data_IF_320638083531
#
_entry.id   IF_320638083531
#
_cell.length_a   1.000
_cell.length_b   1.000
_cell.length_c   1.000
_cell.angle_alpha   90.00
_cell.angle_beta   90.00
_cell.angle_gamma   90.00
#
_symmetry.space_group_name_H-M   'P 1'
#
loop_
_entity.id
_entity.type
_entity.pdbx_description
1 polymer ?
#
# COMPACT_ATOMS: atom_id res chain seq x y z
N UNK A 1 -19.29 -5.77 32.97
CA UNK A 1 -18.02 -4.96 32.77
C UNK A 1 -16.96 -5.21 31.67
N UNK A 2 -17.83 -5.92 30.44
CA UNK A 2 -16.65 -6.19 29.42
C UNK A 2 -16.54 -5.22 28.22
N UNK A 3 -17.48 -3.87 28.35
CA UNK A 3 -17.49 -3.01 26.66
C UNK A 3 -17.25 -2.07 26.91
N UNK A 4 -16.36 -1.96 28.09
CA UNK A 4 -15.59 -0.67 28.05
C UNK A 4 -13.66 -0.56 27.57
N UNK A 5 -13.47 -1.83 28.16
CA UNK A 5 -11.84 -2.35 27.35
C UNK A 5 -11.72 -2.64 25.62
N UNK A 6 -12.76 -2.76 25.01
CA UNK A 6 -12.52 -2.77 23.69
C UNK A 6 -12.72 -1.81 22.62
N UNK A 7 -13.30 -0.60 23.66
CA UNK A 7 -13.78 0.25 22.95
C UNK A 7 -12.14 1.82 23.31
N UNK A 8 -11.50 1.27 23.95
CA UNK A 8 -10.23 2.02 24.59
C UNK A 8 -8.78 1.05 23.93
N UNK A 9 -9.00 -0.05 23.68
CA UNK A 9 -8.11 -0.29 22.89
C UNK A 9 -7.97 0.28 21.28
N UNK A 10 -9.46 0.33 20.96
CA UNK A 10 -9.92 0.28 19.21
C UNK A 10 -9.17 2.14 19.52
N UNK A 11 -9.52 3.23 20.00
CA UNK A 11 -9.17 4.23 20.61
C UNK A 11 -7.51 4.23 20.35
N UNK A 12 -7.23 3.65 20.77
CA UNK A 12 -4.96 3.67 21.58
C UNK A 12 -4.66 2.98 20.55
N UNK A 13 -5.23 2.33 19.57
CA UNK A 13 -4.54 1.37 18.08
C UNK A 13 -4.63 2.44 16.97
N UNK A 14 -6.04 3.47 17.17
CA UNK A 14 -6.52 4.18 16.28
C UNK A 14 -5.36 5.86 16.24
N UNK A 15 -5.25 6.41 17.03
CA UNK A 15 -3.85 7.05 17.26
C UNK A 15 -2.63 6.95 17.53
N UNK A 16 -2.12 5.84 17.34
CA UNK A 16 -1.23 5.14 17.46
C UNK A 16 -0.43 4.77 15.91
N UNK A 17 -1.74 4.17 15.19
CA UNK A 17 -2.02 4.38 13.79
C UNK A 17 -1.60 5.50 12.81
N UNK A 18 -2.68 6.71 13.71
CA UNK A 18 -2.34 7.63 12.92
C UNK A 18 -1.00 8.53 13.36
N UNK A 19 -0.15 8.42 13.77
CA UNK A 19 1.27 9.22 14.18
C UNK A 19 2.02 8.19 13.08
N UNK A 20 1.75 6.86 13.13
CA UNK A 20 2.82 5.78 11.76
C UNK A 20 2.51 6.30 10.62
N UNK A 21 1.48 6.45 10.04
CA UNK A 21 1.00 6.61 8.98
C UNK A 21 1.05 8.19 8.31
N UNK A 22 1.08 9.18 9.65
CA UNK A 22 1.09 10.64 9.09
C UNK A 22 2.76 10.89 9.22
N UNK A 23 3.47 10.14 9.88
CA UNK A 23 4.78 10.25 9.43
C UNK A 23 5.55 9.37 7.83
N UNK A 24 5.10 8.46 7.45
CA UNK A 24 5.06 7.96 6.38
C UNK A 24 4.37 8.76 5.46
N UNK A 25 3.50 9.06 5.19
CA UNK A 25 2.17 9.73 4.18
C UNK A 25 3.18 11.43 4.29
N UNK A 26 3.23 11.80 5.36
CA UNK A 26 4.49 13.32 5.28
C UNK A 26 5.91 13.00 4.57
N UNK A 27 6.66 11.83 4.68
CA UNK A 27 7.43 11.60 3.51
C UNK A 27 6.96 11.21 2.15
N UNK A 28 6.19 10.73 1.96
CA UNK A 28 5.43 10.22 0.61
C UNK A 28 5.11 11.98 0.01
N UNK A 29 4.57 12.61 0.58
CA UNK A 29 3.71 13.97 -0.23
C UNK A 29 5.13 15.30 -0.06
N UNK A 30 6.19 14.98 0.46
CA UNK A 30 7.30 15.67 0.64
C UNK A 30 8.17 15.03 -0.53
N UNK A 31 8.19 14.23 -0.91
CA UNK A 31 8.74 13.78 -1.96
C UNK A 31 9.00 14.15 -3.18
N UNK A 32 7.24 14.26 -4.24
CA UNK A 32 7.29 14.46 -5.19
C UNK A 32 7.00 16.19 -5.73
N UNK A 33 6.36 17.18 -4.79
CA UNK A 33 6.27 18.24 -5.18
C UNK A 33 7.27 19.71 -5.07
N UNK A 34 8.55 19.17 -4.82
CA UNK A 34 9.79 20.18 -4.15
C UNK A 34 11.31 19.47 -4.69
N UNK A 35 11.20 18.35 -5.71
CA UNK A 35 12.30 17.62 -6.18
C UNK A 35 12.99 18.51 -7.33
N UNK A 36 12.71 19.58 -7.54
CA UNK A 36 13.13 20.32 -8.97
C UNK A 36 12.96 22.01 -8.90
N UNK A 37 14.29 22.29 -7.78
CA UNK A 37 14.45 23.83 -7.50
C UNK A 37 16.01 23.64 -7.47
N UNK A 38 16.44 23.40 -7.01
CA UNK A 38 18.31 22.92 -7.00
C UNK A 38 18.75 22.03 -6.84
N UNK A 39 19.93 22.14 -7.68
CA UNK A 39 20.78 21.10 -8.37
C UNK A 39 22.42 21.52 -8.13
N UNK A 40 23.34 21.07 -7.16
CA UNK A 40 24.51 21.48 -6.84
C UNK A 40 24.97 20.73 -8.23
N UNK A 41 26.37 21.59 -8.38
CA UNK A 41 27.51 21.38 -9.31
C UNK A 41 28.22 19.63 -8.83
N UNK A 42 27.71 19.12 -10.61
CA UNK A 42 28.31 17.47 -10.56
C UNK A 42 29.41 16.84 -10.03
N UNK A 43 30.39 17.75 -9.53
CA UNK A 43 31.90 17.82 -8.67
C UNK A 43 31.32 17.51 -7.37
N UNK A 44 30.72 18.17 -6.73
CA UNK A 44 30.08 18.12 -5.42
C UNK A 44 29.38 17.04 -5.16
N UNK A 45 28.70 16.69 -5.93
CA UNK A 45 27.68 15.77 -6.25
C UNK A 45 28.35 14.25 -6.09
N UNK A 46 29.50 14.50 -7.23
CA UNK A 46 30.29 13.11 -7.15
C UNK A 46 31.33 12.53 -6.18
N UNK A 47 32.25 13.81 -5.36
CA UNK A 47 32.62 13.87 -4.56
C UNK A 47 31.99 13.37 -3.20
N UNK A 48 30.31 13.91 -2.75
CA UNK A 48 29.61 13.15 -1.93
C UNK A 48 29.60 11.41 -2.54
N UNK A 49 29.23 11.53 -3.76
CA UNK A 49 29.15 9.69 -3.88
C UNK A 49 29.68 8.94 -3.54
N UNK A 50 31.18 9.58 -3.85
CA UNK A 50 32.58 8.92 -3.41
C UNK A 50 32.56 8.80 -1.96
N UNK A 51 32.43 9.67 -1.05
CA UNK A 51 32.74 9.55 0.56
C UNK A 51 31.54 8.47 0.75
N UNK A 52 30.14 8.92 0.08
CA UNK A 52 29.45 7.27 0.39
C UNK A 52 29.56 6.24 0.27
N UNK A 53 30.35 6.36 -0.86
CA UNK A 53 30.90 4.75 -1.69
C UNK A 53 31.99 4.62 -0.64
N UNK A 54 32.90 4.93 0.07
CA UNK A 54 33.87 4.63 0.93
C UNK A 54 33.15 4.45 2.68
N UNK A 55 31.28 4.42 2.51
CA UNK A 55 31.01 4.65 3.89
C UNK A 55 30.91 5.15 4.81
N UNK A 56 31.08 6.62 4.10
CA UNK A 56 31.60 8.09 4.99
C UNK A 56 29.64 8.74 4.74
N UNK A 57 29.03 8.21 5.92
CA UNK A 57 27.52 8.89 5.57
C UNK A 57 26.99 9.91 6.59
N UNK A 58 27.61 10.46 7.38
CA UNK A 58 27.78 11.25 8.36
C UNK A 58 28.13 13.19 7.96
N UNK A 59 26.96 13.59 7.67
CA UNK A 59 27.15 14.84 7.26
C UNK A 59 28.12 16.17 7.23
N UNK A 60 28.19 15.99 8.86
CA UNK A 60 29.45 16.23 9.19
C UNK A 60 30.90 15.66 8.92
N UNK A 61 30.97 14.82 8.28
CA UNK A 61 31.86 14.09 7.61
C UNK A 61 32.23 14.68 6.47
N UNK A 62 31.55 14.41 5.64
CA UNK A 62 31.19 14.45 4.12
C UNK A 62 31.38 15.88 3.85
N UNK A 63 30.92 17.34 4.45
CA UNK A 63 31.21 18.79 4.48
C UNK A 63 33.19 19.27 5.17
N UNK A 64 33.34 18.20 5.80
CA UNK A 64 34.53 18.09 6.01
C UNK A 64 35.54 17.94 4.58
N UNK A 65 35.03 16.11 4.00
CA UNK A 65 35.65 16.45 2.93
C UNK A 65 35.27 16.91 1.57
N UNK A 66 34.29 17.34 1.52
CA UNK A 66 34.32 18.52 0.89
C UNK A 66 34.79 20.16 0.46
N UNK A 67 35.55 20.41 1.94
CA UNK A 67 36.41 21.09 2.34
C UNK A 67 37.63 20.69 1.67
N UNK A 68 37.96 19.50 2.13
CA UNK A 68 39.51 18.89 1.82
C UNK A 68 39.78 19.00 0.28
N UNK A 69 38.11 18.48 -0.58
CA UNK A 69 38.31 18.58 -2.25
C UNK A 69 38.20 19.94 -2.89
N UNK A 70 38.00 20.94 -1.70
CA UNK A 70 37.46 22.44 -2.62
C UNK A 70 38.16 22.61 -3.82
N UNK A 71 39.47 22.95 -3.72
CA UNK A 71 40.14 23.00 -4.85
C UNK A 71 40.20 22.73 -6.15
N UNK A 72 39.98 21.31 -6.05
CA UNK A 72 39.38 20.29 -7.35
C UNK A 72 37.74 20.43 -8.11
N UNK A 73 36.95 21.28 -7.07
CA UNK A 73 35.57 21.05 -6.65
C UNK A 73 35.43 22.83 -7.85
N UNK A 74 36.52 23.53 -7.28
CA UNK A 74 36.37 25.10 -7.77
C UNK A 74 37.07 25.13 -9.13
N UNK A 75 37.83 23.80 -9.84
CA UNK A 75 38.86 23.91 -10.69
C UNK A 75 38.21 24.39 -11.99
N UNK A 76 39.05 25.48 -12.57
CA UNK A 76 38.57 26.28 -13.73
C UNK A 76 37.90 27.10 -13.76
N UNK A 77 37.04 27.72 -12.29
CA UNK A 77 36.55 28.61 -12.04
C UNK A 77 37.17 29.61 -11.99
N UNK A 78 36.92 31.20 -13.08
CA UNK A 78 37.91 32.29 -12.71
C UNK A 78 37.96 32.92 -11.68
N UNK A 79 36.60 32.95 -10.64
CA UNK A 79 36.86 33.73 -9.66
C UNK A 79 36.08 32.99 -8.21
N UNK A 80 36.76 32.77 -7.39
CA UNK A 80 36.30 31.74 -6.46
C UNK A 80 34.45 31.81 -5.88
N UNK A 81 33.74 31.18 -5.95
CA UNK A 81 32.16 31.42 -5.92
C UNK A 81 32.20 31.87 -4.24
N UNK A 82 30.95 32.91 -4.19
CA UNK A 82 30.58 32.86 -2.44
C UNK A 82 30.37 31.91 -2.08
N UNK A 83 30.53 31.77 -0.40
CA UNK A 83 30.22 30.52 0.42
C UNK A 83 29.07 30.52 0.34
N UNK A 84 28.19 31.03 -0.16
CA UNK A 84 26.38 31.39 -0.09
C UNK A 84 26.01 30.37 -1.48
N UNK A 85 27.04 30.56 -2.11
CA UNK A 85 26.01 29.80 -3.48
C UNK A 85 26.45 28.28 -3.10
N UNK A 86 24.97 27.71 -3.11
CA UNK A 86 24.48 26.56 -2.60
C UNK A 86 24.97 25.51 -3.99
N UNK A 87 24.89 26.10 -4.96
CA UNK A 87 25.50 25.19 -6.51
C UNK A 87 26.78 24.66 -5.88
N UNK A 88 27.64 25.24 -4.91
CA UNK A 88 29.34 24.69 -4.77
C UNK A 88 29.18 24.08 -3.43
N UNK A 89 28.33 25.01 -2.53
CA UNK A 89 28.37 24.97 -1.20
C UNK A 89 27.17 24.81 -0.36
N UNK A 90 26.52 23.22 -0.68
CA UNK A 90 25.40 22.72 -0.22
C UNK A 90 24.82 23.15 1.09
N UNK A 91 23.76 23.19 1.58
CA UNK A 91 23.64 23.31 3.11
C UNK A 91 23.11 21.53 3.28
N UNK A 92 23.61 21.48 4.93
CA UNK A 92 23.06 20.06 5.64
C UNK A 92 21.75 19.12 4.72
N UNK A 93 20.99 19.85 4.49
CA UNK A 93 19.89 19.12 4.24
C UNK A 93 19.88 18.66 3.06
N UNK A 94 20.29 19.69 1.86
CA UNK A 94 21.09 18.93 0.31
C UNK A 94 21.98 18.15 0.39
N UNK A 95 23.14 17.97 1.40
CA UNK A 95 23.80 17.02 1.38
C UNK A 95 22.89 15.55 1.81
N UNK A 96 21.98 15.80 2.81
CA UNK A 96 21.10 14.34 3.78
C UNK A 96 20.72 14.02 2.35
N UNK A 97 20.15 14.85 1.66
CA UNK A 97 18.89 14.36 0.56
C UNK A 97 19.88 13.20 -0.48
N UNK A 98 21.03 14.05 -1.18
CA UNK A 98 22.13 13.66 -1.74
C UNK A 98 22.70 12.17 -1.41
N UNK A 99 22.71 12.25 -0.22
CA UNK A 99 23.19 10.61 0.66
C UNK A 99 22.36 9.96 0.94
N UNK A 100 21.29 10.00 0.91
CA UNK A 100 19.99 9.40 0.43
C UNK A 100 19.59 9.15 -0.61
N UNK A 101 19.87 9.54 -1.21
CA UNK A 101 19.59 9.42 -2.73
C UNK A 101 20.69 8.33 -3.43
N UNK A 102 21.96 9.01 -2.84
CA UNK A 102 23.14 7.62 -3.01
C UNK A 102 22.95 6.29 -2.65
N UNK A 103 22.48 6.26 -0.71
CA UNK A 103 21.94 5.31 -0.62
C UNK A 103 20.88 4.75 -1.21
N UNK A 104 20.11 5.13 -1.71
CA UNK A 104 18.92 4.71 -2.57
C UNK A 104 19.15 3.82 -3.87
N UNK A 105 20.79 4.97 -4.42
CA UNK A 105 21.07 4.25 -5.25
C UNK A 105 22.00 3.34 -5.38
N UNK A 106 23.23 2.97 -4.57
CA UNK A 106 23.70 1.43 -3.83
C UNK A 106 23.24 0.76 -3.50
N UNK A 107 21.77 1.12 -3.47
CA UNK A 107 20.51 -0.50 -2.67
C UNK A 107 20.72 -1.29 -4.15
N UNK A 108 21.20 -0.38 -5.52
CA UNK A 108 21.40 -1.42 -7.00
C UNK A 108 22.11 -2.31 -6.87
N UNK A 109 23.30 -2.56 -5.50
CA UNK A 109 24.32 -3.66 -5.36
C UNK A 109 24.21 -4.35 -5.04
N UNK A 110 23.25 -4.92 -3.39
CA UNK A 110 22.78 -5.26 -2.49
C UNK A 110 21.56 -5.78 -2.36
N UNK A 111 20.81 -6.33 -2.50
CA UNK A 111 19.54 -6.94 -2.39
C UNK A 111 19.80 -8.24 -1.90
N UNK A 112 20.64 -8.53 -1.18
CA UNK A 112 21.32 -10.17 -0.63
C UNK A 112 20.63 -11.10 -1.43
N UNK A 113 20.36 -10.81 -2.77
CA UNK A 113 19.83 -11.70 -4.44
C UNK A 113 20.47 -12.83 -3.99
N UNK A 114 21.69 -13.54 -3.60
CA UNK A 114 22.18 -14.54 -4.32
C UNK A 114 21.68 -15.67 -2.80
N UNK A 115 21.51 -15.39 -1.56
CA UNK A 115 20.64 -15.57 -0.23
C UNK A 115 19.34 -16.10 -0.82
N UNK A 116 18.02 -14.68 -1.44
CA UNK A 116 16.87 -15.16 -2.10
C UNK A 116 16.99 -16.39 -2.82
N UNK A 117 17.97 -16.04 -3.96
CA UNK A 117 17.87 -17.50 -4.72
C UNK A 117 18.08 -18.64 -4.26
N UNK A 118 18.94 -18.95 -3.25
CA UNK A 118 19.08 -19.96 -2.71
C UNK A 118 17.78 -20.54 -1.63
N UNK A 119 16.82 -19.41 -1.14
CA UNK A 119 15.70 -19.59 -0.80
C UNK A 119 14.82 -20.59 -1.56
N UNK A 120 14.52 -19.83 -3.01
CA UNK A 120 13.86 -20.15 -3.86
C UNK A 120 14.43 -21.49 -4.78
N UNK A 121 15.49 -21.83 -4.47
CA UNK A 121 15.98 -23.47 -4.93
C UNK A 121 15.52 -24.21 -3.98
N UNK A 122 15.37 -23.80 -2.66
CA UNK A 122 14.69 -24.85 -1.78
C UNK A 122 13.14 -24.97 -1.81
N UNK A 123 12.82 -24.38 -2.49
CA UNK A 123 10.79 -24.25 -2.31
C UNK A 123 11.01 -25.13 -3.87
N UNK A 124 10.84 -25.81 -4.25
CA UNK A 124 10.43 -27.00 -5.47
C UNK A 124 8.71 -26.09 -6.00
N UNK A 125 9.24 -24.94 -6.56
CA UNK A 125 8.55 -23.68 -6.42
C UNK A 125 8.12 -23.26 -8.29
N UNK A 126 7.25 -23.97 -9.37
CA UNK A 126 7.08 -23.54 -10.13
C UNK A 126 5.63 -22.37 -10.24
N UNK A 127 5.72 -22.02 -8.54
CA UNK A 127 4.81 -20.49 -8.32
C UNK A 127 5.55 -19.53 -7.79
N UNK A 128 6.64 -19.08 -7.95
CA UNK A 128 7.90 -18.15 -7.41
C UNK A 128 7.93 -17.30 -8.78
N UNK A 129 8.11 -16.07 -9.19
CA UNK A 129 8.95 -15.30 -10.40
C UNK A 129 9.78 -14.30 -9.60
N UNK A 130 10.99 -14.15 -9.80
CA UNK A 130 12.38 -13.93 -9.44
C UNK A 130 13.11 -13.39 -10.28
N UNK A 131 13.12 -11.75 -10.48
CA UNK A 131 13.97 -10.99 -11.74
C UNK A 131 15.07 -10.64 -10.15
N UNK A 132 16.29 -10.60 -10.19
CA UNK A 132 17.19 -9.69 -10.01
C UNK A 132 17.19 -8.42 -9.80
N UNK A 133 17.60 -7.61 -9.13
CA UNK A 133 17.77 -6.32 -8.86
C UNK A 133 19.00 -6.39 -10.13
N UNK A 134 19.11 -5.50 -10.61
CA UNK A 134 20.48 -5.16 -12.14
C UNK A 134 20.67 -3.27 -12.43
N UNK A 135 21.82 -2.83 -11.98
CA UNK A 135 21.86 -1.43 -12.33
C UNK A 135 21.24 -0.88 -13.82
N UNK A 136 21.25 -1.39 -14.79
CA UNK A 136 20.81 -1.07 -16.05
C UNK A 136 19.64 -2.21 -16.49
N UNK A 137 19.14 -3.25 -15.76
CA UNK A 137 18.37 -3.70 -15.60
C UNK A 137 16.38 -3.42 -16.15
N UNK A 138 15.55 -4.59 -16.15
CA UNK A 138 14.29 -4.03 -16.28
C UNK A 138 13.63 -3.93 -15.06
N UNK A 139 14.51 -3.91 -13.81
CA UNK A 139 14.31 -3.45 -12.22
C UNK A 139 13.80 -4.59 -11.32
N UNK A 140 13.97 -4.77 -10.01
CA UNK A 140 13.92 -5.55 -9.19
C UNK A 140 11.95 -6.18 -9.15
N UNK A 141 12.23 -7.69 -9.17
CA UNK A 141 10.50 -7.91 -9.29
C UNK A 141 10.85 -9.45 -8.64
N UNK A 142 9.47 -9.74 -7.14
CA UNK A 142 9.58 -10.67 -6.64
C UNK A 142 7.86 -11.48 -6.81
N UNK A 143 7.31 -11.93 -7.37
CA UNK A 143 5.60 -12.76 -7.17
C UNK A 143 6.22 -13.94 -6.80
N UNK A 144 5.27 -14.20 -5.65
CA UNK A 144 4.56 -15.51 -5.09
C UNK A 144 2.84 -15.87 -5.18
N UNK A 145 2.91 -17.06 -5.25
CA UNK A 145 1.63 -17.53 -5.21
C UNK A 145 1.19 -19.14 -4.84
N UNK A 146 1.80 -19.53 -3.45
CA UNK A 146 1.72 -20.78 -3.55
C UNK A 146 0.22 -21.64 -4.05
N UNK A 147 -0.25 -23.34 -4.38
CA UNK A 147 -1.37 -23.98 -4.85
C UNK A 147 -2.06 -23.68 -3.51
N UNK A 148 -1.79 -23.16 -2.55
CA UNK A 148 -2.84 -23.18 -1.34
C UNK A 148 -3.38 -21.56 -1.30
N UNK A 149 -2.87 -20.68 -2.14
CA UNK A 149 -2.88 -19.47 -2.45
C UNK A 149 -3.85 -19.54 -3.90
N UNK A 150 -3.75 -20.52 -4.88
CA UNK A 150 -4.48 -20.19 -6.18
C UNK A 150 -5.27 -21.49 -6.08
N UNK A 151 -5.86 -21.90 -4.81
CA UNK A 151 -6.73 -22.86 -4.14
C UNK A 151 -7.66 -21.66 -3.93
N UNK A 152 -7.15 -20.35 -2.98
CA UNK A 152 -8.08 -19.79 -2.17
C UNK A 152 -8.86 -18.40 -3.49
N UNK A 153 -7.50 -18.26 -4.15
CA UNK A 153 -8.01 -17.41 -5.34
C UNK A 153 -9.29 -18.02 -6.34
N UNK A 154 -8.77 -19.32 -6.69
CA UNK A 154 -9.85 -19.51 -7.55
C UNK A 154 -11.40 -19.85 -7.22
N UNK A 155 -11.54 -20.21 -5.63
CA UNK A 155 -12.58 -20.38 -4.75
C UNK A 155 -13.17 -18.95 -4.19
N UNK A 156 -12.17 -17.75 -4.52
CA UNK A 156 -12.93 -16.57 -3.33
C UNK A 156 -12.63 -15.31 -4.34
N UNK A 157 -11.48 -15.75 -5.93
CA UNK A 157 -10.82 -14.12 -6.08
C UNK A 157 -11.98 -13.83 -7.24
N UNK A 158 -13.06 -14.48 -7.65
CA UNK A 158 -14.47 -13.70 -8.73
C UNK A 158 -14.87 -12.80 -7.90
N UNK A 159 -15.09 -12.87 -6.54
CA UNK A 159 -15.96 -11.64 -5.59
C UNK A 159 -15.53 -10.71 -5.51
N UNK A 160 -14.16 -10.66 -4.84
CA UNK A 160 -13.63 -9.17 -4.32
C UNK A 160 -12.31 -9.51 -4.04
N UNK A 161 -11.23 -8.88 -4.74
CA UNK A 161 -9.97 -8.84 -4.46
C UNK A 161 -9.62 -7.24 -3.89
N UNK A 162 -8.59 -7.27 -2.75
CA UNK A 162 -8.46 -6.56 -2.53
C UNK A 162 -6.69 -6.05 -2.37
N UNK A 163 -6.27 -5.13 -2.95
CA UNK A 163 -4.45 -4.97 -3.43
C UNK A 163 -4.15 -3.46 -2.98
N UNK A 164 -3.26 -3.63 -1.91
CA UNK A 164 -2.50 -2.39 -0.93
C UNK A 164 -1.17 -3.14 -0.59
N UNK A 165 -0.34 -1.79 -0.50
CA UNK A 165 1.03 -2.39 -0.54
C UNK A 165 1.61 -2.17 0.72
N UNK A 166 2.71 -2.19 1.26
CA UNK A 166 3.10 -1.96 2.61
C UNK A 166 4.72 -1.81 2.57
N UNK A 167 4.86 -0.66 3.58
CA UNK A 167 6.19 -0.26 3.80
C UNK A 167 7.03 -0.33 4.44
N UNK A 168 8.41 -0.19 4.70
CA UNK A 168 9.56 -0.57 5.74
C UNK A 168 8.97 -1.76 6.96
N UNK A 169 8.87 -2.78 5.95
CA UNK A 169 8.73 -4.31 5.65
C UNK A 169 10.54 -4.65 5.90
N UNK A 170 11.44 -4.22 5.10
CA UNK A 170 12.64 -4.25 4.98
C UNK A 170 13.13 -3.47 5.28
N UNK A 171 14.71 -3.35 4.81
CA UNK A 171 15.95 -2.39 5.17
C UNK A 171 16.02 -1.34 3.67
N UNK A 172 15.12 -2.14 2.76
CA UNK A 172 15.71 -1.36 1.92
C UNK A 172 13.85 -0.91 1.48
N UNK A 173 13.56 0.21 0.77
CA UNK A 173 12.42 0.89 0.21
C UNK A 173 11.40 0.26 -1.09
N UNK A 174 11.13 -1.17 -0.72
CA UNK A 174 10.49 -1.64 -1.48
C UNK A 174 9.19 -1.98 -1.18
N UNK A 175 8.11 -1.74 -1.80
CA UNK A 175 6.88 -1.56 -1.92
C UNK A 175 6.50 -3.60 -1.59
N UNK A 176 6.36 -3.76 -0.68
CA UNK A 176 5.69 -5.22 -0.46
C UNK A 176 4.19 -5.08 -0.29
N UNK A 177 3.37 -5.96 -1.78
CA UNK A 177 2.19 -6.05 -1.78
C UNK A 177 1.83 -6.87 -1.66
N UNK A 178 0.24 -7.12 -0.91
CA UNK A 178 -0.61 -8.45 -0.90
C UNK A 178 -1.62 -7.88 -1.71
N UNK A 179 -2.07 -8.96 -2.47
CA UNK A 179 -3.82 -9.26 -3.09
C UNK A 179 -4.31 -9.94 -2.12
N UNK A 180 -5.91 -10.12 -1.78
CA UNK A 180 -6.05 -10.47 -0.79
C UNK A 180 -7.57 -10.49 -1.28
N UNK A 181 -8.20 -12.02 -0.67
CA UNK A 181 -9.57 -12.65 -0.87
C UNK A 181 -10.20 -12.31 0.21
N UNK A 182 -11.73 -11.50 0.47
CA UNK A 182 -12.21 -12.03 1.66
C UNK A 182 -13.09 -13.34 1.36
N UNK A 183 -12.77 -14.05 2.32
CA UNK A 183 -13.13 -15.68 2.78
C UNK A 183 -14.10 -15.84 3.67
N UNK A 184 -14.65 -16.91 3.76
CA UNK A 184 -15.60 -17.87 4.89
C UNK A 184 -15.46 -17.32 6.04
N UNK A 185 -13.66 -17.22 6.26
CA UNK A 185 -13.74 -17.07 7.74
C UNK A 185 -12.59 -15.65 7.85
N UNK A 186 -13.21 -14.53 7.41
CA UNK A 186 -12.12 -13.52 6.63
C UNK A 186 -10.80 -13.48 5.69
N UNK A 187 -10.02 -12.11 5.57
CA UNK A 187 -9.58 -12.02 4.64
C UNK A 187 -7.92 -13.17 4.89
N UNK A 188 -7.38 -13.65 3.54
CA UNK A 188 -6.55 -13.92 3.48
C UNK A 188 -5.69 -13.63 2.24
N UNK A 189 -4.47 -13.64 2.30
CA UNK A 189 -3.39 -13.51 0.90
C UNK A 189 -3.65 -14.06 0.17
N UNK A 190 -3.61 -13.94 -1.38
CA UNK A 190 -4.26 -15.03 -2.38
C UNK A 190 -2.78 -14.78 -3.40
N UNK A 191 -2.42 -13.55 -3.36
CA UNK A 191 -0.62 -13.75 -3.46
C UNK A 191 0.12 -12.60 -3.37
N UNK A 192 1.63 -12.44 -3.57
CA UNK A 192 1.92 -11.22 -2.74
C UNK A 192 3.40 -10.87 -3.74
N UNK A 193 3.62 -9.76 -3.92
CA UNK A 193 4.80 -9.50 -4.49
C UNK A 193 5.45 -8.25 -4.15
N UNK A 194 6.84 -8.06 -4.71
CA UNK A 194 7.79 -6.68 -4.10
C UNK A 194 8.07 -5.83 -5.76
N UNK A 195 8.02 -4.86 -5.81
CA UNK A 195 8.10 -4.46 -6.95
C UNK A 195 9.15 -2.65 -6.27
N UNK A 196 10.90 -2.73 -7.41
CA UNK A 196 11.66 -2.50 -7.43
C UNK A 196 11.20 -0.15 -6.70
N UNK A 197 10.09 0.13 -7.70
CA UNK A 197 8.98 1.37 -7.88
C UNK A 197 7.60 1.03 -7.75
N UNK A 198 6.74 1.57 -6.94
CA UNK A 198 5.81 1.65 -7.21
C UNK A 198 5.12 2.49 -8.34
N UNK A 199 5.12 2.03 -9.60
CA UNK A 199 4.82 2.43 -10.74
C UNK A 199 3.56 1.51 -11.25
N UNK A 200 2.70 2.03 -12.55
CA UNK A 200 2.05 1.05 -12.52
C UNK A 200 2.99 0.33 -13.97
N UNK A 201 3.44 0.41 -13.95
CA UNK A 201 4.31 -0.58 -15.15
C UNK A 201 4.36 -2.11 -14.10
N UNK A 202 5.25 -1.74 -13.42
CA UNK A 202 6.10 -2.97 -12.41
C UNK A 202 4.82 -3.75 -11.54
N UNK A 203 4.15 -2.74 -11.35
CA UNK A 203 2.49 -2.89 -10.69
C UNK A 203 1.98 -4.23 -11.59
N UNK A 204 1.92 -3.83 -12.64
CA UNK A 204 0.68 -4.33 -13.92
C UNK A 204 1.66 -5.79 -14.38
N UNK A 205 2.98 -5.86 -14.33
CA UNK A 205 4.18 -6.49 -14.30
C UNK A 205 3.72 -8.23 -13.45
N UNK A 206 3.63 -7.26 -12.07
CA UNK A 206 3.44 -8.36 -10.87
C UNK A 206 1.69 -9.10 -10.95
N UNK A 207 1.18 -8.25 -11.77
CA UNK A 207 -0.26 -8.89 -11.91
C UNK A 207 -0.46 -9.66 -12.89
N UNK A 208 0.34 -9.46 -13.99
CA UNK A 208 -0.18 -9.81 -15.34
C UNK A 208 0.59 -12.00 -15.43
N UNK A 209 1.44 -11.87 -14.20
CA UNK A 209 2.20 -13.44 -13.71
C UNK A 209 1.21 -13.79 -12.99
N UNK A 210 0.36 -12.75 -11.99
CA UNK A 210 -0.58 -13.63 -10.46
C UNK A 210 -1.64 -13.96 -11.74
N UNK A 211 -2.30 -13.65 -12.81
CA UNK A 211 -3.22 -13.44 -13.97
C UNK A 211 -2.85 -14.97 -14.67
N UNK A 212 -1.70 -15.12 -14.98
CA UNK A 212 -1.28 -16.38 -15.38
C UNK A 212 -1.07 -17.60 -14.85
N UNK A 213 -0.77 -17.37 -13.52
CA UNK A 213 -1.09 -18.53 -12.19
C UNK A 213 -2.91 -18.43 -11.74
N UNK A 214 -3.37 -17.97 -12.21
CA UNK A 214 -4.89 -18.59 -12.38
C UNK A 214 -6.00 -17.28 -11.36
N UNK A 215 -5.63 -15.81 -11.88
CA UNK A 215 -6.29 -15.11 -10.88
C UNK A 215 -7.77 -14.77 -12.21
N UNK A 216 -8.81 -14.28 -11.80
CA UNK A 216 -10.12 -14.27 -12.74
C UNK A 216 -9.97 -13.38 -13.42
N UNK A 217 -10.25 -13.26 -15.00
CA UNK A 217 -10.30 -12.39 -16.13
C UNK A 217 -10.55 -11.47 -15.69
N UNK A 218 -11.91 -11.44 -14.77
CA UNK A 218 -12.42 -10.49 -14.19
C UNK A 218 -13.38 -10.33 -13.00
N UNK A 219 -13.18 -9.54 -12.03
CA UNK A 219 -13.28 -9.68 -10.92
C UNK A 219 -13.85 -7.64 -10.24
N UNK A 220 -13.94 -7.65 -9.38
CA UNK A 220 -14.00 -6.58 -8.35
C UNK A 220 -12.49 -6.20 -7.63
N UNK A 221 -11.90 -5.02 -8.04
CA UNK A 221 -10.89 -4.78 -7.12
C UNK A 221 -11.23 -3.66 -6.53
N UNK A 222 -10.74 -3.60 -4.57
CA UNK A 222 -11.26 -2.33 -3.91
C UNK A 222 -9.43 -2.19 -3.63
N UNK A 223 -9.15 -0.98 -3.85
CA UNK A 223 -7.54 -0.43 -3.59
C UNK A 223 -8.22 0.65 -3.01
N UNK A 224 -6.18 1.04 -2.82
CA UNK A 224 -6.44 2.80 -2.34
C UNK A 224 -6.08 3.36 -3.31
N UNK A 225 -6.72 4.72 -2.96
CA UNK A 225 -7.00 5.95 -3.97
C UNK A 225 -5.21 6.12 -4.37
N UNK A 226 -4.71 5.54 -5.26
CA UNK A 226 -3.73 5.24 -6.23
C UNK A 226 -3.51 4.98 -7.67
N UNK A 227 -3.38 6.15 -8.06
CA UNK A 227 -3.49 6.42 -9.89
C UNK A 227 -2.19 4.90 -10.01
N UNK A 228 -1.17 4.47 -9.63
CA UNK A 228 -0.22 2.94 -10.02
C UNK A 228 -1.50 2.01 -9.94
N UNK A 229 -1.79 1.69 -9.09
CA UNK A 229 -2.67 0.77 -8.67
C UNK A 229 -3.71 0.74 -9.59
N UNK A 230 -4.30 1.80 -9.70
CA UNK A 230 -5.15 1.97 -11.09
C UNK A 230 -5.32 1.92 -12.60
N UNK A 231 -4.14 1.86 -13.05
CA UNK A 231 -3.29 2.65 -14.36
C UNK A 231 -2.88 0.52 -14.60
N UNK A 232 -2.42 -0.31 -13.48
CA UNK A 232 -2.20 -1.52 -13.25
C UNK A 232 -2.98 -2.02 -13.72
N UNK A 233 -4.47 -2.21 -12.48
CA UNK A 233 -5.39 -3.07 -13.01
C UNK A 233 -6.12 -2.74 -14.22
N UNK A 234 -6.30 -1.64 -14.87
CA UNK A 234 -7.34 -1.29 -15.94
C UNK A 234 -6.38 -1.95 -16.95
N UNK A 235 -4.58 -2.36 -17.37
CA UNK A 235 -3.86 -2.52 -18.12
C UNK A 235 -4.50 -4.09 -18.45
N UNK A 236 -4.33 -4.74 -17.31
CA UNK A 236 -4.43 -6.42 -16.91
C UNK A 236 -5.55 -6.86 -16.92
N UNK A 237 -6.53 -6.21 -15.88
CA UNK A 237 -7.61 -6.89 -16.23
C UNK A 237 -8.94 -5.75 -16.04
N UNK A 238 -9.21 -5.31 -17.43
CA UNK A 238 -10.01 -4.07 -18.24
C UNK A 238 -11.33 -4.42 -18.18
N UNK A 239 -11.55 -5.66 -17.81
CA UNK A 239 -13.29 -5.92 -18.17
C UNK A 239 -13.19 -5.98 -15.70
N UNK A 240 -12.71 -5.40 -15.36
CA UNK A 240 -12.86 -5.88 -14.28
C UNK A 240 -13.30 -4.31 -13.61
N UNK A 241 -14.00 -4.35 -12.07
CA UNK A 241 -14.52 -3.61 -11.74
C UNK A 241 -13.81 -2.76 -10.65
N UNK A 242 -13.13 -1.75 -10.37
CA UNK A 242 -11.96 -1.00 -9.48
C UNK A 242 -12.58 -0.11 -8.67
N UNK A 243 -12.84 -0.07 -7.48
CA UNK A 243 -13.26 0.82 -6.63
C UNK A 243 -12.40 1.32 -5.33
N UNK A 244 -12.38 2.58 -5.06
CA UNK A 244 -11.72 2.83 -3.97
C UNK A 244 -12.39 2.11 -2.71
N UNK A 245 -11.45 2.35 -1.93
CA UNK A 245 -11.09 2.31 -0.25
C UNK A 245 -11.79 3.90 0.28
N UNK A 246 -13.17 3.46 1.04
CA UNK A 246 -13.51 4.95 1.66
C UNK A 246 -12.83 4.86 2.67
N UNK A 247 -12.29 4.25 3.88
CA UNK A 247 -11.06 5.08 4.83
C UNK A 247 -10.00 5.99 3.45
N UNK A 248 -9.42 5.31 3.20
CA UNK A 248 -8.56 5.96 2.28
C UNK A 248 -8.83 7.39 1.75
N UNK A 249 -9.78 7.14 0.98
CA UNK A 249 -11.01 8.42 0.60
C UNK A 249 -10.97 9.77 1.41
N UNK A 250 -11.79 9.48 2.41
CA UNK A 250 -11.62 10.13 3.68
C UNK A 250 -10.25 10.56 4.18
N UNK A 251 -9.47 9.79 4.52
CA UNK A 251 -8.09 10.04 4.91
C UNK A 251 -7.88 11.46 3.85
N UNK A 252 -8.00 10.99 2.48
CA UNK A 252 -6.96 12.18 1.90
C UNK A 252 -7.72 12.93 1.43
N UNK A 253 -9.23 13.07 1.50
CA UNK A 253 -9.91 14.87 1.59
C UNK A 253 -9.85 15.21 3.43
N UNK A 254 -9.41 14.77 4.16
CA UNK A 254 -9.40 15.31 5.41
C UNK A 254 -7.69 15.83 5.14
N UNK A 255 -6.76 15.38 4.71
CA UNK A 255 -5.83 16.31 4.70
C UNK A 255 -5.77 17.10 3.55
N UNK A 256 -6.28 17.16 2.64
CA UNK A 256 -6.70 18.41 1.81
C UNK A 256 -7.08 19.60 2.09
N UNK A 257 -8.46 19.04 2.82
CA UNK A 257 -8.82 19.91 3.66
C UNK A 257 -8.40 20.62 4.88
N UNK A 258 -7.85 19.76 5.07
CA UNK A 258 -6.27 20.69 6.42
C UNK A 258 -5.80 21.81 5.44
N UNK A 259 -5.18 21.41 4.84
CA UNK A 259 -4.00 22.51 4.15
C UNK A 259 -4.55 23.62 2.87
N UNK A 260 -5.57 23.27 2.52
CA UNK A 260 -6.78 24.39 1.69
C UNK A 260 -7.95 24.78 1.67
N UNK A 261 -8.49 24.23 3.13
CA UNK A 261 -9.44 25.17 3.90
C UNK A 261 -9.98 25.83 4.63
N UNK A 262 -10.14 27.00 4.87
CA UNK A 262 -10.18 27.92 5.87
C UNK A 262 -10.97 26.74 7.64
N UNK A 263 -10.30 26.90 8.47
CA UNK A 263 -10.50 26.19 9.63
C UNK A 263 -12.01 25.99 9.85
N UNK A 264 -12.77 27.55 9.58
CA UNK A 264 -14.59 27.76 9.94
C UNK A 264 -15.31 26.96 9.03
N UNK A 265 -14.69 26.81 7.44
CA UNK A 265 -15.39 25.59 6.65
C UNK A 265 -15.05 24.59 6.39
N UNK A 266 -14.27 24.22 7.10
CA UNK A 266 -13.73 22.72 6.91
C UNK A 266 -14.84 22.01 7.45
N UNK A 267 -15.99 21.82 8.16
CA UNK A 267 -16.46 21.07 8.70
C UNK A 267 -17.74 20.50 7.83
N UNK A 268 -18.24 22.42 7.23
CA UNK A 268 -19.25 21.87 6.34
C UNK A 268 -18.76 21.40 5.21
N UNK A 269 -17.70 21.95 4.61
CA UNK A 269 -16.84 21.28 3.20
C UNK A 269 -16.85 19.13 3.91
N UNK A 270 -16.26 18.81 4.55
CA UNK A 270 -16.73 17.58 4.62
C UNK A 270 -17.80 17.05 4.84
N UNK A 271 -18.64 17.79 5.81
CA UNK A 271 -20.27 17.41 5.24
C UNK A 271 -20.57 17.22 3.67
N UNK A 272 -20.62 18.17 2.70
CA UNK A 272 -20.72 18.22 1.81
C UNK A 272 -20.35 17.66 0.48
N UNK A 273 -19.23 17.06 0.75
CA UNK A 273 -18.12 16.16 0.19
C UNK A 273 -18.78 14.64 0.41
N UNK A 274 -19.37 14.26 1.92
CA UNK A 274 -19.51 12.99 1.97
C UNK A 274 -20.89 13.07 1.91
N UNK A 275 -21.77 13.88 1.53
CA UNK A 275 -22.84 13.65 0.75
C UNK A 275 -22.68 13.74 -0.80
N UNK A 276 -22.27 13.93 -1.36
CA UNK A 276 -21.73 13.41 -2.52
C UNK A 276 -21.41 12.23 -2.45
N UNK A 277 -20.39 11.47 -1.52
CA UNK A 277 -20.36 10.39 -1.88
C UNK A 277 -21.10 8.93 -1.17
N UNK A 278 -22.38 9.59 -0.10
CA UNK A 278 -23.41 9.16 -0.03
C UNK A 278 -24.57 8.92 -0.56
N UNK A 279 -24.84 9.93 -2.04
CA UNK A 279 -25.71 9.68 -3.05
C UNK A 279 -26.00 8.26 -3.89
N UNK A 280 -27.54 8.16 -3.27
CA UNK A 280 -27.82 7.00 -3.86
C UNK A 280 -28.90 6.89 -5.21
N UNK A 281 -28.72 7.57 -5.55
CA UNK A 281 -29.11 8.07 -7.59
C UNK A 281 -28.41 8.92 -8.07
N UNK A 282 -28.68 8.91 -9.66
CA UNK A 282 -27.97 9.64 -10.06
C UNK A 282 -28.39 10.77 -10.10
N UNK A 283 -29.63 11.39 -9.42
CA UNK A 283 -30.11 12.62 -9.38
C UNK A 283 -29.55 13.26 -8.30
N UNK A 284 -29.67 12.59 -7.24
CA UNK A 284 -29.09 12.52 -5.89
C UNK A 284 -27.53 13.33 -5.71
N UNK A 285 -26.72 12.06 -6.83
CA UNK A 285 -25.26 12.99 -6.93
C UNK A 285 -25.06 14.20 -8.08
N UNK A 286 -26.10 14.18 -9.02
CA UNK A 286 -25.61 15.65 -9.61
C UNK A 286 -26.54 16.92 -8.62
N UNK A 287 -27.75 16.10 -7.66
CA UNK A 287 -28.33 17.92 -7.02
C UNK A 287 -26.86 18.09 -5.64
N UNK A 288 -26.33 16.98 -5.59
CA UNK A 288 -24.99 17.55 -4.34
C UNK A 288 -24.01 17.45 -4.94
N UNK A 289 -23.30 17.40 -6.12
CA UNK A 289 -22.29 18.16 -6.77
C UNK A 289 -22.65 19.60 -7.01
N UNK A 290 -23.95 19.58 -7.46
CA UNK A 290 -24.55 21.09 -7.78
C UNK A 290 -24.47 22.18 -6.71
N UNK A 291 -24.82 21.30 -5.71
CA UNK A 291 -24.78 22.12 -3.99
C UNK A 291 -23.53 22.27 -3.61
N UNK A 292 -22.12 21.73 -3.85
CA UNK A 292 -20.86 21.87 -3.31
C UNK A 292 -20.35 22.96 -4.25
N UNK A 293 -20.65 22.94 -5.88
CA UNK A 293 -20.39 23.63 -6.61
C UNK A 293 -20.57 25.39 -6.43
N UNK A 294 -21.68 25.85 -5.75
CA UNK A 294 -22.76 26.67 -6.01
C UNK A 294 -22.64 27.00 -4.19
N UNK A 295 -21.85 26.51 -3.32
CA UNK A 295 -20.79 26.60 -2.31
C UNK A 295 -20.72 27.81 -2.34
N UNK A 296 -20.65 28.85 -1.00
CA UNK A 296 -19.62 30.15 -0.84
C UNK A 296 -17.93 29.89 -0.29
N UNK A 297 -17.80 28.73 -0.07
CA UNK A 297 -16.53 28.14 0.27
C UNK A 297 -15.95 27.66 -0.64
N UNK A 298 -16.82 27.15 -1.85
CA UNK A 298 -16.03 26.04 -3.46
C UNK A 298 -15.34 27.56 -3.62
N UNK A 299 -13.72 27.35 -3.33
CA UNK A 299 -12.59 28.19 -4.63
C UNK A 299 -13.07 27.53 -5.75
N UNK A 300 -12.21 28.34 -6.48
CA UNK A 300 -11.54 27.54 -7.97
C UNK A 300 -10.37 26.35 -7.61
N UNK A 301 -9.35 26.54 -6.65
CA UNK A 301 -8.89 25.42 -6.03
C UNK A 301 -9.70 24.27 -5.68
N UNK A 302 -10.47 24.25 -4.83
CA UNK A 302 -11.24 23.02 -4.46
C UNK A 302 -12.05 22.65 -5.58
N UNK A 303 -12.91 23.35 -6.74
CA UNK A 303 -13.53 22.43 -7.87
C UNK A 303 -12.58 21.86 -8.69
N UNK A 304 -11.31 22.52 -9.11
CA UNK A 304 -9.87 21.78 -9.53
C UNK A 304 -9.96 20.53 -9.47
N UNK A 305 -9.37 20.66 -8.06
CA UNK A 305 -9.22 19.17 -7.19
C UNK A 305 -10.06 18.53 -7.62
N UNK A 306 -10.91 18.67 -7.19
CA UNK A 306 -12.67 17.90 -6.86
C UNK A 306 -12.86 17.48 -8.32
N UNK A 307 -12.83 17.89 -9.24
CA UNK A 307 -13.14 17.79 -10.82
C UNK A 307 -12.27 16.75 -11.66
N UNK A 308 -10.90 16.98 -11.04
CA UNK A 308 -9.53 16.63 -12.09
C UNK A 308 -9.64 14.96 -11.04
N UNK A 309 -9.27 15.05 -9.36
CA UNK A 309 -8.87 13.87 -9.01
C UNK A 309 -10.12 12.96 -8.04
N UNK A 310 -10.91 13.45 -8.12
CA UNK A 310 -12.35 12.68 -7.58
C UNK A 310 -13.58 12.40 -8.92
N UNK A 311 -14.18 13.62 -9.63
CA UNK A 311 -15.15 13.41 -9.98
C UNK A 311 -14.89 12.84 -11.75
N UNK A 312 -13.56 12.78 -11.82
CA UNK A 312 -12.81 12.11 -13.01
C UNK A 312 -12.64 10.74 -12.59
N UNK A 313 -12.76 10.07 -11.52
CA UNK A 313 -13.27 8.86 -11.17
C UNK A 313 -14.82 8.08 -10.51
N UNK A 314 -15.78 9.48 -10.34
CA UNK A 314 -16.96 9.16 -9.64
C UNK A 314 -17.56 7.54 -9.21
N UNK A 315 -17.02 6.95 -10.51
CA UNK A 315 -17.95 5.34 -10.33
C UNK A 315 -17.15 4.50 -9.64
N UNK A 316 -16.11 4.93 -9.16
CA UNK A 316 -15.24 4.07 -8.36
C UNK A 316 -15.38 4.05 -6.87
N UNK A 317 -15.82 5.27 -6.43
CA UNK A 317 -16.37 5.68 -5.05
C UNK A 317 -17.44 6.38 -4.42
N UNK A 318 -18.30 6.50 -5.81
CA UNK A 318 -19.91 7.24 -5.32
C UNK A 318 -20.63 5.87 -4.65
N UNK A 319 -21.66 6.07 -3.66
CA UNK A 319 -22.48 4.84 -3.23
C UNK A 319 -22.81 4.46 -4.17
N UNK A 320 -23.94 5.33 -4.91
CA UNK A 320 -25.12 4.43 -5.75
C UNK A 320 -24.66 3.50 -7.33
N UNK A 321 -23.41 3.46 -7.64
CA UNK A 321 -21.95 2.61 -8.16
C UNK A 321 -21.89 1.72 -7.59
N UNK A 322 -21.96 1.51 -6.79
CA UNK A 322 -21.39 0.28 -5.47
C UNK A 322 -22.84 -0.42 -4.97
N UNK A 323 -23.74 -0.03 -5.48
CA UNK A 323 -25.19 -0.69 -5.04
C UNK A 323 -25.47 -2.26 -5.74
N UNK A 324 -24.90 -2.46 -7.14
CA UNK A 324 -24.93 -3.43 -7.77
C UNK A 324 -24.17 -4.61 -7.56
N UNK A 325 -22.59 -4.09 -6.43
CA UNK A 325 -21.71 -4.94 -5.95
C UNK A 325 -22.27 -5.57 -4.61
N UNK A 326 -23.11 -6.31 -4.46
CA UNK A 326 -23.33 -6.84 -3.13
C UNK A 326 -22.11 -7.61 -2.85
N UNK A 327 -21.69 -7.59 -1.59
CA UNK A 327 -20.47 -8.30 -0.95
C UNK A 327 -19.36 -7.72 -1.14
N UNK A 328 -18.76 -6.69 -2.00
CA UNK A 328 -17.51 -6.22 -2.32
C UNK A 328 -17.75 -4.96 -0.95
N UNK A 329 -16.26 -4.94 0.10
CA UNK A 329 -16.37 -4.49 0.84
C UNK A 329 -15.68 -2.45 1.04
N UNK A 330 -16.40 -2.02 1.84
CA UNK A 330 -16.58 -0.81 1.70
C UNK A 330 -15.00 -0.16 2.00
N UNK A 331 -14.10 -1.14 2.74
CA UNK A 331 -12.79 -0.45 2.57
C UNK A 331 -11.84 -1.57 2.37
N UNK A 332 -10.21 -1.21 2.49
CA UNK A 332 -9.11 -1.83 2.33
C UNK A 332 -8.57 -2.92 3.83
N UNK A 333 -9.08 -2.07 4.51
CA UNK A 333 -8.86 -2.76 5.95
C UNK A 333 -8.71 -4.25 6.56
N UNK A 334 -9.38 -5.15 5.52
CA UNK A 334 -8.82 -6.37 5.36
C UNK A 334 -7.05 -6.85 5.15
N UNK A 335 -6.64 -6.00 4.06
CA UNK A 335 -5.69 -5.91 3.95
C UNK A 335 -4.46 -5.22 4.76
N UNK A 336 -4.79 -3.93 5.35
CA UNK A 336 -3.72 -3.66 6.44
C UNK A 336 -3.97 -4.65 7.88
N UNK A 337 -4.88 -4.98 7.99
CA UNK A 337 -5.21 -6.04 9.06
C UNK A 337 -3.94 -6.61 9.07
N UNK A 338 -4.18 -7.32 7.83
CA UNK A 338 -3.05 -8.47 7.66
C UNK A 338 -1.84 -7.76 7.16
N UNK A 339 -1.57 -6.62 7.03
CA UNK A 339 -0.12 -5.67 7.12
C UNK A 339 0.08 -5.54 8.40
N UNK A 340 -0.49 -5.35 9.67
CA UNK A 340 -0.50 -5.26 10.94
C UNK A 340 -0.11 -6.35 11.58
N UNK A 341 -0.50 -7.32 11.06
CA UNK A 341 -0.44 -8.84 12.01
C UNK A 341 1.11 -9.16 11.21
N UNK A 342 1.69 -9.16 9.72
CA UNK A 342 2.85 -9.16 9.63
C UNK A 342 3.63 -8.63 10.41
N UNK A 343 3.55 -7.06 10.53
CA UNK A 343 4.87 -6.24 10.93
C UNK A 343 4.67 -6.22 12.50
N UNK A 344 3.77 -7.10 13.30
CA UNK A 344 3.54 -7.10 14.79
C UNK A 344 3.89 -8.48 15.32
N UNK A 345 3.62 -9.41 14.85
CA UNK A 345 3.90 -10.55 15.37
C UNK A 345 4.85 -11.44 14.25
N UNK A 346 5.24 -11.34 13.16
CA UNK A 346 6.59 -11.58 12.59
C UNK A 346 7.39 -11.17 12.51
N UNK A 347 7.54 -9.53 12.39
CA UNK A 347 8.71 -8.82 11.96
C UNK A 347 8.92 -8.07 13.11
N UNK A 348 8.29 -7.71 14.14
CA UNK A 348 8.38 -6.82 15.68
C UNK A 348 9.61 -7.32 15.60
N UNK A 349 10.03 -8.41 16.26
CA UNK A 349 11.71 -8.71 17.24
C UNK A 349 12.31 -9.60 15.93
N UNK A 350 12.24 -9.32 14.71
CA UNK A 350 13.21 -9.82 13.48
C UNK A 350 13.96 -9.12 13.43
N UNK A 351 15.11 -9.18 13.53
CA UNK A 351 16.45 -8.61 13.81
C UNK A 351 17.00 -8.29 12.76
N UNK A 352 16.81 -9.02 11.30
CA UNK A 352 17.01 -9.44 9.77
C UNK A 352 16.01 -8.57 9.14
N UNK A 353 16.31 -7.45 9.00
CA UNK A 353 15.49 -6.86 7.61
C UNK A 353 16.21 -7.03 6.35
N UNK A 354 17.14 -7.62 6.11
CA UNK A 354 17.15 -7.66 4.98
C UNK A 354 16.37 -8.81 3.80
N UNK A 355 16.30 -8.69 2.43
CA UNK A 355 15.18 -8.99 1.23
C UNK A 355 15.32 -11.10 1.74
N UNK A 356 16.28 -11.30 1.77
CA UNK A 356 16.73 -12.56 2.48
C UNK A 356 15.58 -13.09 3.24
N UNK A 357 16.17 -12.28 4.54
CA UNK A 357 15.69 -12.43 6.32
C UNK A 357 14.47 -12.09 5.72
N UNK A 358 13.85 -11.32 5.18
CA UNK A 358 11.99 -10.66 5.31
C UNK A 358 11.23 -11.83 4.67
N UNK A 359 11.59 -12.16 3.45
CA UNK A 359 10.82 -13.61 2.49
C UNK A 359 10.94 -14.84 2.78
N UNK A 360 12.12 -15.28 3.96
CA UNK A 360 12.29 -16.15 4.71
C UNK A 360 10.84 -16.24 5.89
N UNK A 361 10.92 -14.94 6.66
CA UNK A 361 9.44 -15.01 7.35
C UNK A 361 8.65 -15.05 6.86
N UNK A 362 8.46 -14.36 5.59
CA UNK A 362 7.30 -14.32 4.46
C UNK A 362 6.62 -15.44 4.17
N UNK A 363 7.41 -16.14 3.22
CA UNK A 363 7.39 -17.70 2.99
C UNK A 363 7.09 -18.41 3.68
N UNK A 364 8.05 -18.99 4.87
CA UNK A 364 8.48 -19.95 5.71
C UNK A 364 7.17 -19.96 7.31
N UNK A 365 7.01 -18.25 7.28
CA UNK A 365 6.50 -18.55 8.41
C UNK A 365 4.96 -17.70 8.88
N UNK A 366 5.01 -16.59 7.88
CA UNK A 366 3.82 -15.87 8.11
C UNK A 366 2.58 -16.59 6.88
N UNK A 367 2.93 -16.81 5.68
CA UNK A 367 2.01 -17.16 5.06
C UNK A 367 1.52 -18.61 5.27
N UNK A 368 2.10 -19.25 5.94
CA UNK A 368 1.88 -21.11 5.97
C UNK A 368 1.13 -20.50 7.18
N UNK A 369 1.73 -19.68 8.68
CA UNK A 369 0.62 -19.13 9.55
C UNK A 369 -0.75 -18.80 9.36
N UNK A 370 -0.68 -17.95 8.58
CA UNK A 370 -2.19 -17.65 8.33
C UNK A 370 -2.74 -18.51 7.61
N UNK A 371 -2.30 -19.78 6.46
CA UNK A 371 -2.98 -20.64 5.86
C UNK A 371 -3.54 -21.53 6.67
N UNK A 372 -2.44 -21.77 7.98
CA UNK A 372 -3.06 -22.99 9.11
C UNK A 372 -4.42 -22.04 9.83
N UNK A 373 -4.18 -20.91 9.83
CA UNK A 373 -5.64 -20.24 10.68
C UNK A 373 -6.61 -20.42 9.86
N UNK A 374 -6.75 -20.28 8.88
CA UNK A 374 -8.41 -20.14 7.61
C UNK A 374 -8.13 -21.81 7.79
N UNK A 375 -7.43 -22.59 7.10
CA UNK A 375 -7.73 -24.29 8.02
C UNK A 375 -8.48 -24.47 9.25
N UNK A 376 -7.71 -24.05 10.10
CA UNK A 376 -8.33 -24.17 11.31
C UNK A 376 -9.70 -23.69 12.16
N UNK A 377 -9.78 -22.88 11.41
CA UNK A 377 -11.09 -22.08 11.19
C UNK A 377 -12.16 -22.72 10.50
N UNK A 378 -11.61 -23.22 9.01
CA UNK A 378 -12.63 -24.08 8.58
C UNK A 378 -12.78 -25.30 9.49
N UNK A 379 -11.81 -25.96 9.78
CA UNK A 379 -11.83 -27.52 10.19
C UNK A 379 -13.08 -27.48 11.71
N UNK A 380 -12.68 -26.02 12.97
CA UNK A 380 -13.88 -25.81 13.50
C UNK A 380 -15.21 -25.25 13.27
N UNK A 381 -15.44 -24.75 12.10
CA UNK A 381 -16.67 -24.45 11.46
C UNK A 381 -17.39 -25.90 10.67
N UNK A 382 -16.54 -27.11 10.43
CA UNK A 382 -17.15 -28.26 9.91
C UNK A 382 -17.45 -29.34 11.19
N UNK A 383 -16.77 -29.17 12.17
CA UNK A 383 -16.65 -30.10 13.29
C UNK A 383 -17.15 -29.48 14.67
N UNK A 384 -17.92 -28.60 14.46
CA UNK A 384 -18.81 -27.54 15.25
C UNK A 384 -19.95 -28.95 15.63
N UNK A 385 -20.65 -29.36 17.07
CA UNK A 385 -20.71 -29.93 17.59
C UNK A 385 -22.69 -30.52 16.80
N UNK A 386 -22.61 -31.89 16.62
CA UNK A 386 -23.85 -32.49 15.81
C UNK A 386 -24.81 -31.62 16.72
N UNK A 387 -25.65 -31.06 16.00
CA UNK A 387 -26.73 -30.92 16.94
C UNK A 387 -28.03 -31.64 17.03
N UNK A 388 -28.00 -31.68 18.62
CA UNK A 388 -29.27 -32.73 19.23
C UNK A 388 -30.59 -32.29 18.87
N UNK A 389 -30.88 -30.95 18.44
CA UNK A 389 -32.31 -30.95 17.91
C UNK A 389 -32.14 -31.45 16.37
N UNK A 390 -33.77 -32.12 16.32
CA UNK A 390 -34.34 -32.30 14.74
C UNK A 390 -33.80 -31.18 13.87
N UNK A 391 -32.75 -31.41 12.88
CA UNK A 391 -32.68 -30.37 12.06
C UNK A 391 -33.15 -30.60 10.39
N UNK A 392 -34.29 -29.33 10.42
CA UNK A 392 -34.73 -29.32 8.94
C UNK A 392 -34.20 -30.00 7.66
N UNK A 393 -34.86 -31.02 6.61
CA UNK A 393 -34.14 -30.95 5.74
C UNK A 393 -32.93 -30.17 4.86
N UNK A 394 -33.48 -28.81 4.55
CA UNK A 394 -33.17 -27.97 3.92
C UNK A 394 -31.65 -27.17 4.61
N UNK A 395 -31.87 -27.67 6.30
CA UNK A 395 -30.48 -26.97 6.70
C UNK A 395 -29.75 -28.35 6.79
N UNK A 396 -29.58 -29.35 6.30
CA UNK A 396 -28.77 -30.53 6.98
C UNK A 396 -28.05 -30.36 5.72
N UNK A 397 -26.52 -30.34 6.80
CA UNK A 397 -24.80 -30.11 6.11
C UNK A 397 -24.81 -28.50 5.39
N UNK A 398 -25.57 -27.86 6.28
CA UNK A 398 -25.01 -26.50 6.23
C UNK A 398 -24.20 -26.04 7.31
N UNK A 399 -23.39 -24.98 7.66
CA UNK A 399 -22.83 -25.14 8.83
C UNK A 399 -23.47 -24.70 9.97
N UNK A 400 -22.49 -25.14 11.08
CA UNK A 400 -23.72 -25.21 11.90
C UNK A 400 -24.29 -24.06 12.79
N UNK A 401 -23.21 -22.69 12.60
CA UNK A 401 -23.62 -21.66 13.20
C UNK A 401 -24.90 -20.78 12.24
N UNK A 402 -25.14 -21.29 11.15
CA UNK A 402 -26.33 -20.37 9.83
C UNK A 402 -27.49 -21.82 10.50
N UNK A 403 -27.55 -23.06 11.18
CA UNK A 403 -28.06 -23.66 11.43
C UNK A 403 -29.14 -23.48 12.16
N UNK A 404 -28.36 -23.16 13.31
CA UNK A 404 -28.53 -22.36 15.05
C UNK A 404 -29.01 -20.90 14.48
N UNK A 405 -28.83 -20.32 13.77
CA UNK A 405 -29.33 -19.20 13.82
C UNK A 405 -30.97 -18.63 13.27
N UNK A 406 -30.74 -19.94 11.97
CA UNK A 406 -32.04 -20.26 11.44
C UNK A 406 -33.14 -21.23 12.38
N UNK A 407 -32.83 -22.03 13.10
CA UNK A 407 -33.59 -22.65 13.72
C UNK A 407 -33.55 -21.84 14.98
N UNK A 408 -33.09 -20.83 15.51
CA UNK A 408 -33.79 -19.80 16.99
C UNK A 408 -34.47 -19.09 16.37
N UNK A 409 -34.50 -18.96 14.59
CA UNK A 409 -35.93 -18.16 13.78
C UNK A 409 -37.33 -19.05 13.82
N UNK A 410 -37.00 -20.53 13.33
CA UNK A 410 -38.03 -21.16 12.79
C UNK A 410 -39.08 -20.77 13.67
N UNK A 411 -40.54 -20.57 13.34
CA UNK A 411 -41.61 -20.13 14.16
C UNK A 411 -42.25 -21.62 14.93
#
# INVERSE_FOLDING_TARGET
>A
MGCSLSLSLSLSLSLSLSLSLSLSLSLSLYSESEMLTFRPDHRVVKTIEECVREGVVNVHDIRVMLNLHKKDILAGLGEEPSPLNRKFFPKDDDIRNIVYSFRKKRLSGLYDQDLVESIIRSMDAKQIYFRPYEENGEGFLFVYMSEDMQHLMARYGNDCLLLDATYKTTKYDVPFFQLVANTNCGYQPVAVFLVEIENSLNIAEALEIIKRWGAPSKTTFVIDHSLPELNALRQVFPESIIMFCEFHRRQAWHRWIRSNVAEQARKEVTVQLEQVAESNSAIDFARNCLALDSANFCSKKMADWLNTHWLSHQQRWVRYYRTSLPHVPWTTNGVEALHHVLKTKFLKHFGDRSLHGFLSVVLKKYLPGIMMTYRAANLSAHSARVLTTPVPDFLKGRPVKLVQHCIKRLP
#
